data_IF_933809729260
#
_entry.id   IF_933809729260
#
_cell.length_a   1.000
_cell.length_b   1.000
_cell.length_c   1.000
_cell.angle_alpha   90.00
_cell.angle_beta   90.00
_cell.angle_gamma   90.00
#
_symmetry.space_group_name_H-M   'P 1'
#
loop_
_entity.id
_entity.type
_entity.pdbx_description
1 polymer ?
#
# COMPACT_ATOMS: atom_id res chain seq x y z
N UNK A 1 12.68 9.65 15.62
CA UNK A 1 12.84 11.20 14.37
C UNK A 1 12.03 10.68 13.48
N UNK A 2 11.02 11.51 12.83
CA UNK A 2 10.54 11.42 11.54
C UNK A 2 11.94 11.05 10.21
N UNK A 3 11.26 10.43 9.66
CA UNK A 3 12.15 9.98 8.40
C UNK A 3 11.57 9.43 7.13
N UNK A 4 11.81 9.79 6.10
CA UNK A 4 11.11 9.72 4.62
C UNK A 4 12.05 8.93 4.60
N UNK A 5 11.00 7.90 3.51
CA UNK A 5 11.14 6.30 3.48
C UNK A 5 10.08 5.50 2.24
N UNK A 6 9.80 4.93 2.15
CA UNK A 6 9.02 3.78 1.30
C UNK A 6 8.10 2.90 2.55
N UNK A 7 7.31 2.70 2.20
CA UNK A 7 6.33 2.09 2.65
C UNK A 7 5.94 0.73 1.35
N UNK A 8 6.20 -0.53 1.13
CA UNK A 8 6.10 -1.54 0.41
C UNK A 8 5.47 -2.79 0.52
N UNK A 9 4.94 -3.23 -0.32
CA UNK A 9 4.24 -4.52 -0.27
C UNK A 9 5.18 -5.69 -0.70
N UNK A 10 5.66 -6.62 -0.33
CA UNK A 10 6.25 -7.88 -1.56
C UNK A 10 5.83 -9.01 -1.72
N UNK A 11 5.85 -9.66 -2.58
CA UNK A 11 4.89 -10.99 -3.10
C UNK A 11 6.09 -12.05 -3.05
N UNK A 12 6.18 -13.10 -2.56
CA UNK A 12 6.83 -14.84 -3.38
C UNK A 12 6.25 -15.38 -3.53
N UNK A 13 6.96 -15.80 -4.52
CA UNK A 13 6.26 -16.84 -5.53
C UNK A 13 5.81 -18.18 -4.96
N UNK A 14 6.75 -18.50 -3.85
CA UNK A 14 6.72 -19.75 -2.64
C UNK A 14 5.72 -19.60 -1.95
N UNK A 15 4.85 -18.47 -1.75
CA UNK A 15 3.97 -17.96 -0.60
C UNK A 15 2.29 -18.52 -1.22
N UNK A 16 1.61 -18.82 -0.21
CA UNK A 16 0.09 -18.74 -1.18
C UNK A 16 -0.25 -17.67 -1.29
N UNK A 17 -1.33 -17.65 -2.03
CA UNK A 17 -1.83 -16.39 -3.37
C UNK A 17 -2.59 -15.29 -1.54
N UNK A 18 -2.07 -14.40 -2.00
CA UNK A 18 -2.49 -13.32 -1.10
C UNK A 18 -1.64 -13.18 0.20
N UNK A 19 -0.86 -13.52 0.56
CA UNK A 19 0.49 -13.61 1.76
C UNK A 19 1.31 -12.23 0.90
N UNK A 20 1.28 -11.35 1.75
CA UNK A 20 1.86 -10.46 1.35
C UNK A 20 2.64 -10.12 2.69
N UNK A 21 3.96 -9.60 2.19
CA UNK A 21 5.55 -9.04 3.21
C UNK A 21 5.17 -7.22 3.12
N UNK A 22 4.38 -6.67 4.37
CA UNK A 22 4.18 -5.50 4.45
C UNK A 22 5.06 -4.60 5.39
N UNK A 23 6.05 -3.67 4.94
CA UNK A 23 6.83 -3.13 5.32
C UNK A 23 7.87 -1.95 5.24
N UNK A 24 8.90 -1.48 5.66
CA UNK A 24 9.47 0.05 5.20
C UNK A 24 10.79 0.17 5.17
N UNK A 25 11.37 0.61 4.63
CA UNK A 25 12.87 0.98 4.41
C UNK A 25 13.08 2.20 4.21
N UNK A 26 13.90 2.98 5.12
CA UNK A 26 14.48 4.62 4.58
C UNK A 26 15.60 4.36 3.12
N UNK A 27 15.79 3.32 2.50
CA UNK A 27 16.88 3.09 1.37
C UNK A 27 15.66 2.63 0.14
N UNK A 28 16.18 2.27 -0.57
CA UNK A 28 15.68 1.62 -1.79
C UNK A 28 14.67 0.16 -1.45
N UNK A 29 13.48 0.47 -1.98
CA UNK A 29 12.83 -1.65 -1.73
C UNK A 29 13.40 -2.42 -2.12
N UNK A 30 14.29 -1.89 -3.51
CA UNK A 30 14.48 -3.30 -4.09
C UNK A 30 15.80 -3.66 -3.41
N UNK A 31 16.93 -3.10 -2.48
CA UNK A 31 17.59 -3.53 -2.01
C UNK A 31 17.29 -4.02 -0.39
N UNK A 32 16.28 -3.98 -0.11
CA UNK A 32 15.34 -4.46 1.33
C UNK A 32 14.78 -5.44 1.01
N UNK A 33 14.59 -5.63 -0.23
CA UNK A 33 13.79 -6.88 -0.75
C UNK A 33 14.94 -8.13 -0.74
N UNK A 34 16.10 -7.67 -1.34
CA UNK A 34 17.29 -8.52 -1.66
C UNK A 34 17.80 -8.71 -0.20
N UNK A 35 17.95 -7.85 0.70
CA UNK A 35 18.94 -8.19 1.63
C UNK A 35 17.87 -9.44 3.07
N UNK A 36 16.68 -9.02 2.82
CA UNK A 36 15.53 -10.01 3.20
C UNK A 36 15.59 -11.70 3.25
N UNK A 37 15.88 -11.83 1.43
CA UNK A 37 16.08 -12.88 0.89
C UNK A 37 17.35 -13.53 1.62
N UNK A 38 18.44 -12.90 1.06
CA UNK A 38 19.81 -13.01 1.74
C UNK A 38 20.08 -13.77 3.28
N UNK A 39 19.27 -12.70 3.93
CA UNK A 39 19.90 -13.21 5.35
C UNK A 39 18.46 -13.99 5.79
N UNK A 40 17.44 -14.50 5.34
CA UNK A 40 16.87 -15.28 5.82
C UNK A 40 17.09 -16.98 4.68
N UNK A 41 18.12 -17.62 5.67
CA UNK A 41 17.30 -19.20 5.43
C UNK A 41 16.12 -20.24 5.18
N UNK A 42 15.33 -19.52 5.27
CA UNK A 42 13.79 -20.03 5.52
C UNK A 42 12.87 -19.69 4.24
N UNK A 43 13.54 -18.99 3.11
CA UNK A 43 13.28 -18.09 2.18
C UNK A 43 13.35 -18.73 0.92
N UNK A 44 12.72 -19.44 -0.25
CA UNK A 44 13.04 -20.03 -1.43
C UNK A 44 13.36 -19.09 -2.28
N UNK A 45 12.72 -18.40 -2.63
CA UNK A 45 12.65 -17.58 -3.66
C UNK A 45 12.99 -15.64 -3.00
N UNK A 46 13.58 -15.07 -4.15
CA UNK A 46 13.43 -13.50 -3.59
C UNK A 46 12.09 -13.11 -4.03
N UNK A 47 12.00 -11.61 -3.10
CA UNK A 47 10.67 -10.78 -3.07
C UNK A 47 10.76 -9.82 -4.81
N UNK A 48 9.28 -9.47 -5.07
CA UNK A 48 9.03 -9.39 -5.74
C UNK A 48 8.29 -7.90 -5.56
N UNK A 49 8.42 -7.09 -5.40
CA UNK A 49 7.85 -5.37 -5.14
C UNK A 49 6.72 -5.56 -5.93
N UNK A 50 5.72 -5.68 -5.73
CA UNK A 50 4.41 -5.68 -6.10
C UNK A 50 3.52 -4.19 -5.95
N UNK A 51 4.15 -3.54 -4.48
CA UNK A 51 4.02 -2.46 -4.64
C UNK A 51 4.85 -1.23 -3.78
N UNK A 52 4.75 0.03 -3.97
CA UNK A 52 5.75 0.55 -3.19
C UNK A 52 5.27 1.79 -2.94
N UNK A 53 5.08 3.15 -1.55
CA UNK A 53 4.98 4.66 -2.22
C UNK A 53 6.48 5.35 -1.16
N UNK A 54 6.20 6.33 -1.67
CA UNK A 54 7.19 6.82 -0.60
C UNK A 54 6.37 8.12 0.91
N UNK A 55 6.89 8.02 1.55
CA UNK A 55 5.97 8.69 2.70
C UNK A 55 6.95 9.46 3.18
N UNK A 56 6.29 10.50 3.92
CA UNK A 56 7.24 11.27 4.79
C UNK A 56 7.78 11.09 6.06
N UNK A 57 6.91 10.36 6.96
CA UNK A 57 7.06 9.10 7.66
C UNK A 57 7.39 7.73 7.64
N UNK A 58 8.36 7.00 7.57
CA UNK A 58 8.12 5.94 7.31
C UNK A 58 7.54 4.93 8.48
N UNK A 59 8.39 5.71 9.45
CA UNK A 59 8.04 4.95 10.81
C UNK A 59 6.76 4.63 11.11
N UNK A 60 5.94 6.19 11.34
CA UNK A 60 4.65 5.99 11.55
C UNK A 60 3.90 5.65 10.47
N UNK A 61 3.93 5.40 9.21
CA UNK A 61 3.58 4.71 7.82
C UNK A 61 3.70 3.01 8.36
N UNK A 62 4.69 2.43 8.87
CA UNK A 62 4.61 1.42 9.26
C UNK A 62 3.92 0.92 10.60
N UNK A 63 3.76 1.42 11.29
CA UNK A 63 3.39 1.38 12.53
C UNK A 63 1.76 1.42 12.56
N UNK A 64 1.11 2.61 11.84
CA UNK A 64 0.14 2.53 11.05
C UNK A 64 -0.69 1.68 10.20
N UNK A 65 -0.15 1.30 9.37
CA UNK A 65 -0.24 0.28 8.47
C UNK A 65 -0.01 -1.07 9.18
N UNK A 66 0.33 -1.74 10.23
CA UNK A 66 0.64 -2.83 11.21
C UNK A 66 -0.94 -2.59 11.89
N UNK A 67 -1.24 -1.69 12.47
CA UNK A 67 -2.13 -1.83 13.60
C UNK A 67 -3.49 -2.03 12.81
N UNK A 68 -3.66 -1.16 11.32
CA UNK A 68 -5.12 -1.49 10.51
C UNK A 68 -4.67 -2.67 9.99
N UNK A 69 -3.70 -3.59 10.06
CA UNK A 69 -4.15 -5.02 9.27
C UNK A 69 -3.93 -6.11 10.28
N UNK A 70 -3.63 -5.15 11.35
CA UNK A 70 -3.56 -6.79 12.59
C UNK A 70 -4.61 -8.15 12.33
N UNK A 71 -6.00 -7.80 12.20
CA UNK A 71 -6.56 -8.86 12.45
C UNK A 71 -6.22 -9.74 10.66
N UNK A 72 -5.54 -9.52 9.85
CA UNK A 72 -4.72 -9.74 8.64
C UNK A 72 -3.45 -10.76 9.11
N UNK A 73 -2.73 -10.27 9.58
CA UNK A 73 -1.61 -10.57 10.36
C UNK A 73 -1.46 -12.15 10.61
N UNK A 74 -0.78 -12.99 9.89
CA UNK A 74 -0.38 -14.62 9.96
C UNK A 74 -0.15 -14.75 11.15
N UNK A 75 0.75 -14.33 11.85
CA UNK A 75 1.72 -14.27 12.56
C UNK A 75 2.14 -13.50 13.88
N UNK A 76 1.80 -12.99 14.99
CA UNK A 76 1.79 -11.84 15.87
C UNK A 76 2.77 -11.04 15.59
N UNK A 77 4.06 -12.10 15.58
CA UNK A 77 5.87 -11.22 15.42
C UNK A 77 6.12 -10.94 14.29
N UNK A 78 5.54 -11.24 12.61
CA UNK A 78 6.17 -11.34 11.68
C UNK A 78 4.83 -10.56 10.73
N UNK A 79 5.44 -9.71 10.40
CA UNK A 79 5.19 -8.59 9.04
C UNK A 79 4.32 -9.65 7.82
N UNK A 80 3.69 -10.39 8.33
CA UNK A 80 3.21 -10.99 6.90
C UNK A 80 1.64 -11.16 7.15
N UNK A 81 0.92 -10.65 6.05
CA UNK A 81 -0.32 -10.12 5.91
C UNK A 81 -1.23 -11.15 5.08
N UNK A 82 -2.37 -11.80 5.76
CA UNK A 82 -3.22 -12.44 4.29
C UNK A 82 -4.41 -11.61 3.99
N UNK A 83 -4.72 -10.83 2.70
CA UNK A 83 -5.53 -10.23 2.00
C UNK A 83 -5.56 -10.22 0.61
N UNK A 84 -6.35 -9.89 0.18
CA UNK A 84 -6.43 -9.50 -1.66
C UNK A 84 -4.97 -8.12 -2.03
N UNK A 85 -4.33 -7.84 -3.13
CA UNK A 85 -3.47 -7.30 -3.47
C UNK A 85 -4.44 -5.97 -3.59
N UNK A 86 -5.39 -6.08 -4.03
CA UNK A 86 -6.18 -4.64 -3.97
C UNK A 86 -6.60 -3.99 -3.22
N UNK A 87 -7.20 -4.92 -1.86
CA UNK A 87 -7.41 -4.26 -0.36
C UNK A 87 -6.01 -3.64 0.05
N UNK A 88 -4.99 -4.76 -0.24
CA UNK A 88 -3.58 -4.29 0.62
C UNK A 88 -3.01 -2.90 0.46
N UNK A 89 -2.82 -2.53 -1.57
CA UNK A 89 -3.18 -1.36 -1.85
C UNK A 89 -3.19 -0.29 -1.43
N UNK A 90 -4.68 -0.44 -1.74
CA UNK A 90 -5.76 0.34 -1.06
C UNK A 90 -5.58 1.03 0.12
N UNK A 91 -5.31 -0.06 1.75
CA UNK A 91 -4.57 0.19 2.62
C UNK A 91 -3.62 1.01 2.58
N UNK A 92 -2.57 0.49 2.41
CA UNK A 92 -0.91 1.39 1.91
C UNK A 92 -1.24 2.72 1.25
N UNK A 93 -2.16 3.37 0.43
CA UNK A 93 -2.45 3.99 -0.15
C UNK A 93 -2.66 4.80 0.79
N UNK A 94 -4.13 4.14 1.70
CA UNK A 94 -4.37 5.48 2.58
C UNK A 94 -3.68 5.48 3.73
N UNK A 95 -2.85 5.48 4.08
CA UNK A 95 -1.70 5.40 5.12
C UNK A 95 -0.60 6.56 4.54
N UNK A 96 -0.30 6.10 3.75
CA UNK A 96 0.51 7.21 2.53
C UNK A 96 0.20 8.74 2.52
N UNK A 97 -1.42 8.74 2.49
CA UNK A 97 -2.02 9.98 2.09
C UNK A 97 -2.15 10.94 3.56
N UNK A 98 -2.22 9.88 4.54
CA UNK A 98 -2.35 10.22 6.04
C UNK A 98 -1.10 10.98 6.50
N UNK A 99 0.01 10.29 6.36
CA UNK A 99 1.13 10.56 6.34
C UNK A 99 2.11 11.66 5.93
N UNK A 100 1.57 11.78 4.02
CA UNK A 100 2.15 12.81 3.41
C UNK A 100 1.52 14.32 3.60
N UNK A 101 0.07 14.36 3.96
CA UNK A 101 -0.82 15.08 3.87
C UNK A 101 -0.83 15.98 5.63
N UNK A 102 0.04 15.27 6.58
CA UNK A 102 0.21 14.99 7.76
C UNK A 102 -1.33 15.21 8.44
N UNK A 103 -2.31 14.51 8.46
CA UNK A 103 -3.24 14.62 9.15
C UNK A 103 -3.30 13.51 9.94
N UNK A 104 -4.57 13.60 11.20
CA UNK A 104 -5.07 12.45 11.80
C UNK A 104 -5.61 11.32 10.88
N UNK A 105 -5.35 9.77 11.32
CA UNK A 105 -5.56 9.32 10.71
C UNK A 105 -6.96 8.78 11.71
N UNK A 106 -8.34 8.89 10.77
CA UNK A 106 -9.56 8.56 11.28
C UNK A 106 -10.12 7.56 9.62
N UNK A 107 -10.13 6.03 10.52
CA UNK A 107 -11.18 5.26 9.63
C UNK A 107 -12.23 5.33 9.04
N UNK A 108 -13.08 6.26 9.92
CA UNK A 108 -14.09 7.00 9.29
C UNK A 108 -14.13 7.96 8.12
N UNK A 109 -13.27 8.58 8.59
CA UNK A 109 -13.34 9.67 7.37
C UNK A 109 -12.29 9.10 6.48
N UNK A 110 -11.27 8.32 5.98
CA UNK A 110 -10.72 7.85 5.40
C UNK A 110 -12.20 6.98 4.07
N UNK A 111 -12.74 6.48 4.94
CA UNK A 111 -13.88 5.71 3.85
C UNK A 111 -14.29 7.12 3.28
N UNK A 112 -15.31 8.08 4.10
CA UNK A 112 -16.29 9.10 3.41
C UNK A 112 -15.89 10.09 2.77
N UNK A 113 -14.65 10.49 2.69
CA UNK A 113 -14.12 11.42 2.06
C UNK A 113 -14.00 11.22 0.39
N UNK A 114 -15.32 11.39 -0.53
CA UNK A 114 -15.33 11.24 -2.10
C UNK A 114 -14.79 12.43 -3.04
N UNK A 115 -14.08 12.24 -3.83
CA UNK A 115 -13.70 13.00 -4.92
C UNK A 115 -14.39 12.79 -6.25
N UNK A 116 -14.68 13.70 -7.30
CA UNK A 116 -15.54 13.53 -8.53
C UNK A 116 -14.67 13.75 -9.42
N UNK A 117 -14.38 12.90 -10.60
CA UNK A 117 -13.11 12.42 -11.78
C UNK A 117 -14.12 12.37 -12.74
N UNK A 118 -14.00 13.25 -13.19
CA UNK A 118 -14.78 13.18 -14.62
C UNK A 118 -13.73 12.46 -15.64
N UNK A 119 -14.34 11.02 -16.39
CA UNK A 119 -13.73 11.06 -17.48
C UNK A 119 -13.41 11.77 -18.76
N UNK A 120 -12.33 11.97 -19.30
CA UNK A 120 -11.86 13.00 -20.13
C UNK A 120 -12.43 12.45 -21.54
N UNK A 121 -12.75 10.60 -21.87
CA UNK A 121 -13.18 10.02 -22.75
C UNK A 121 -14.30 10.31 -23.16
N UNK A 122 -14.98 9.53 -21.88
CA UNK A 122 -17.16 9.22 -22.44
C UNK A 122 -17.84 9.98 -21.11
N UNK A 123 -16.92 11.32 -20.55
CA UNK A 123 -17.87 12.13 -19.61
C UNK A 123 -17.78 11.36 -18.24
N UNK A 124 -18.36 10.13 -18.38
CA UNK A 124 -18.74 9.62 -17.05
C UNK A 124 -17.80 10.13 -15.89
N UNK A 125 -18.78 10.62 -14.85
CA UNK A 125 -18.39 10.87 -13.23
C UNK A 125 -18.20 10.07 -12.92
N UNK A 126 -16.84 9.96 -11.82
CA UNK A 126 -16.39 8.20 -11.00
C UNK A 126 -16.33 9.25 -9.86
N UNK A 127 -16.81 8.63 -8.59
CA UNK A 127 -16.99 9.40 -7.12
C UNK A 127 -15.99 7.70 -6.66
N UNK A 128 -14.68 8.73 -6.51
CA UNK A 128 -13.74 7.96 -5.77
C UNK A 128 -13.15 8.65 -4.21
N UNK A 129 -13.02 7.99 -3.64
CA UNK A 129 -12.40 8.13 -2.61
C UNK A 129 -10.55 8.91 -2.87
N UNK A 130 -11.04 10.05 -1.88
CA UNK A 130 -9.76 10.86 -1.96
C UNK A 130 -8.37 10.41 -2.00
N UNK A 131 -8.00 9.22 -1.11
CA UNK A 131 -6.85 8.33 -1.17
C UNK A 131 -6.59 7.64 -2.50
N UNK A 132 -7.51 7.52 -3.33
CA UNK A 132 -7.77 7.02 -4.64
C UNK A 132 -7.13 8.00 -5.71
N UNK A 133 -6.67 9.11 -5.45
CA UNK A 133 -5.83 9.77 -6.35
C UNK A 133 -4.47 9.31 -6.86
N UNK A 134 -3.93 8.79 -5.84
CA UNK A 134 -2.30 8.49 -5.70
C UNK A 134 -2.70 6.84 -6.62
N UNK A 135 -3.25 6.76 -7.22
CA UNK A 135 -3.74 4.95 -7.64
C UNK A 135 -4.00 5.55 -9.51
N UNK A 136 -3.51 4.31 -10.13
CA UNK A 136 -3.30 4.37 -11.54
C UNK A 136 -5.14 3.69 -11.79
N UNK A 137 -6.30 4.74 -11.60
CA UNK A 137 -7.39 4.19 -11.42
C UNK A 137 -8.03 4.18 -12.96
N UNK A 138 -8.77 2.97 -13.20
CA UNK A 138 -9.96 3.09 -14.54
C UNK A 138 -10.94 3.36 -14.46
N UNK A 139 -11.61 4.30 -15.22
CA UNK A 139 -13.01 4.65 -15.86
C UNK A 139 -14.30 3.37 -15.94
N UNK A 140 -15.10 3.55 -14.82
CA UNK A 140 -16.13 2.41 -14.58
C UNK A 140 -16.82 2.46 -15.83
N UNK A 141 -16.82 3.32 -16.90
CA UNK A 141 -17.35 2.90 -18.04
C UNK A 141 -16.40 2.38 -19.38
N UNK A 142 -15.80 3.46 -19.86
CA UNK A 142 -14.81 2.86 -20.79
C UNK A 142 -13.29 2.47 -20.65
N UNK A 143 -13.82 1.52 -19.10
CA UNK A 143 -11.70 1.18 -18.76
C UNK A 143 -10.76 2.03 -18.63
N UNK A 144 -10.28 3.28 -19.38
CA UNK A 144 -9.37 3.99 -19.65
C UNK A 144 -8.77 4.18 -18.28
N UNK A 145 -7.84 4.52 -18.12
CA UNK A 145 -7.11 5.20 -16.97
C UNK A 145 -7.79 6.96 -16.75
N UNK A 146 -8.12 6.83 -15.44
CA UNK A 146 -8.52 8.52 -15.34
C UNK A 146 -7.40 8.80 -15.20
N UNK A 147 -6.93 10.12 -15.58
CA UNK A 147 -6.05 11.08 -15.31
C UNK A 147 -6.83 11.67 -14.17
N UNK A 148 -5.76 11.96 -13.17
CA UNK A 148 -6.43 12.42 -12.06
C UNK A 148 -5.72 13.83 -11.60
#
# INVERSE_FOLDING_TARGET
MKKKGFLYILANSTFSEGVYKIGKTTRRPEIRAWELYEKSSGIPEPFDIVHQRLVKDCHEAERLIHERLKEYRINEYREFFKLSLVEAKAKVNQVVYFINENLEYNEKIASNEKVTIICRQCRKKNKLPKYALQLSLKCGNCKRKLVV
#
